data_IF_198603833953
#
_entry.id   IF_198603833953
#
_cell.length_a   1.000
_cell.length_b   1.000
_cell.length_c   1.000
_cell.angle_alpha   90.00
_cell.angle_beta   90.00
_cell.angle_gamma   90.00
#
_symmetry.space_group_name_H-M   'P 1'
#
loop_
_entity.id
_entity.type
_entity.pdbx_description
1 polymer ?
#
# COMPACT_ATOMS: atom_id res chain seq x y z
N UNK A 1 -6.74 -16.87 -13.32
CA UNK A 1 -6.18 -15.51 -13.50
C UNK A 1 -7.85 -14.27 -13.80
N UNK A 2 -8.55 -14.88 -14.59
CA UNK A 2 -9.87 -13.82 -14.83
C UNK A 2 -10.92 -13.64 -14.18
N UNK A 3 -10.74 -15.02 -13.35
CA UNK A 3 -12.07 -15.17 -11.97
C UNK A 3 -11.74 -13.28 -10.63
N UNK A 4 -10.62 -13.52 -10.50
CA UNK A 4 -9.74 -12.60 -9.69
C UNK A 4 -9.83 -11.26 -10.00
N UNK A 5 -9.44 -11.06 -11.47
CA UNK A 5 -9.70 -9.77 -11.81
C UNK A 5 -11.71 -9.49 -12.03
N UNK A 6 -12.36 -10.59 -12.01
CA UNK A 6 -13.63 -10.29 -12.32
C UNK A 6 -14.14 -9.98 -10.90
N UNK A 7 -13.57 -10.61 -9.76
CA UNK A 7 -14.07 -10.27 -8.52
C UNK A 7 -13.26 -9.03 -7.98
N UNK A 8 -12.48 -8.20 -8.36
CA UNK A 8 -11.85 -7.23 -8.22
C UNK A 8 -12.51 -6.11 -8.60
N UNK A 9 -12.85 -6.16 -9.77
CA UNK A 9 -13.94 -5.08 -10.63
C UNK A 9 -15.22 -5.36 -9.72
N UNK A 10 -15.80 -6.45 -9.73
CA UNK A 10 -17.24 -6.77 -8.92
C UNK A 10 -17.19 -6.26 -7.60
N UNK A 11 -16.21 -5.96 -6.34
CA UNK A 11 -16.19 -5.52 -5.64
C UNK A 11 -15.91 -4.01 -5.70
N UNK A 12 -14.95 -3.59 -6.22
CA UNK A 12 -14.84 -2.08 -6.66
C UNK A 12 -16.14 -1.56 -7.45
N UNK A 13 -17.23 -2.66 -7.43
CA UNK A 13 -18.02 -1.81 -8.27
C UNK A 13 -19.49 -1.65 -6.93
N UNK A 14 -19.61 -2.88 -6.42
CA UNK A 14 -20.40 -3.32 -5.36
C UNK A 14 -20.20 -2.88 -4.09
N UNK A 15 -19.16 -2.18 -3.78
CA UNK A 15 -18.70 -0.89 -2.48
C UNK A 15 -17.81 0.00 -3.48
N UNK A 16 -18.62 1.33 -3.73
CA UNK A 16 -17.70 1.98 -4.14
C UNK A 16 -16.85 2.46 -2.87
N UNK A 17 -15.60 2.40 -3.17
CA UNK A 17 -14.86 2.40 -2.11
C UNK A 17 -14.13 3.75 -2.43
N UNK A 18 -14.08 4.70 -2.01
CA UNK A 18 -13.69 5.99 -2.24
C UNK A 18 -12.46 5.95 -2.31
N UNK A 19 -11.76 6.24 -2.93
CA UNK A 19 -10.34 6.80 -3.74
C UNK A 19 -9.58 8.56 -3.58
N UNK A 20 -10.81 9.30 -3.33
CA UNK A 20 -10.79 10.71 -3.64
C UNK A 20 -9.10 11.22 -2.39
N UNK A 21 -8.45 11.04 -1.62
CA UNK A 21 -7.25 11.14 -0.86
C UNK A 21 -6.19 11.15 -1.85
N UNK A 22 -6.34 9.74 -2.28
CA UNK A 22 -5.10 9.57 -3.60
C UNK A 22 -5.27 10.28 -5.29
N UNK A 23 -6.67 10.35 -5.47
CA UNK A 23 -6.72 11.10 -6.93
C UNK A 23 -6.39 13.17 -6.63
N UNK A 24 -6.10 13.16 -5.15
CA UNK A 24 -6.00 14.51 -5.23
C UNK A 24 -4.75 15.24 -6.37
N UNK A 25 -4.77 16.66 -6.34
CA UNK A 25 -3.80 16.61 -7.36
C UNK A 25 -2.19 16.80 -6.76
N UNK A 26 -2.34 17.12 -5.28
CA UNK A 26 -0.84 16.84 -4.87
C UNK A 26 -0.51 15.39 -4.40
N UNK A 27 -1.49 14.42 -4.54
CA UNK A 27 -0.71 12.97 -4.09
C UNK A 27 -0.54 12.14 -5.57
N UNK A 28 -1.35 12.61 -6.36
CA UNK A 28 -1.19 11.83 -7.69
C UNK A 28 -0.08 11.66 -8.31
N UNK A 29 1.23 12.53 -7.52
CA UNK A 29 2.55 12.31 -8.38
C UNK A 29 3.48 11.20 -6.96
N UNK A 30 2.86 10.51 -6.06
CA UNK A 30 2.70 10.05 -5.12
C UNK A 30 2.77 8.50 -5.52
N UNK A 31 2.24 8.19 -6.80
CA UNK A 31 1.38 6.89 -7.06
C UNK A 31 2.31 6.94 -8.01
N UNK A 32 2.82 5.18 -8.14
CA UNK A 32 3.57 4.88 -9.61
C UNK A 32 2.59 4.40 -10.70
N UNK A 33 1.25 3.68 -10.34
CA UNK A 33 0.14 3.44 -11.32
C UNK A 33 -1.20 4.21 -10.82
N UNK A 34 -1.58 4.58 -11.97
CA UNK A 34 -3.08 6.02 -11.59
C UNK A 34 -4.44 5.16 -10.78
N UNK A 35 -4.37 3.64 -11.79
CA UNK A 35 -5.66 2.62 -11.36
C UNK A 35 -5.02 1.86 -10.19
N UNK A 36 -3.61 1.91 -9.50
CA UNK A 36 -3.28 1.35 -8.40
C UNK A 36 -3.07 2.16 -7.20
N UNK A 37 -4.17 2.52 -6.26
CA UNK A 37 -4.57 3.65 -5.57
C UNK A 37 -4.78 2.92 -4.15
N UNK A 38 -4.65 2.85 -2.94
CA UNK A 38 -5.19 2.75 -1.23
C UNK A 38 -6.92 3.56 -1.30
N UNK A 39 -7.55 2.40 -1.38
CA UNK A 39 -8.85 3.20 -0.44
C UNK A 39 -9.07 4.23 0.31
N UNK A 40 -9.81 5.12 0.59
CA UNK A 40 -9.43 6.09 1.54
C UNK A 40 -10.14 5.44 3.27
N UNK A 41 -10.82 4.37 3.36
CA UNK A 41 -10.98 3.93 4.37
C UNK A 41 -9.73 2.95 5.02
N UNK A 42 -8.99 2.21 4.24
CA UNK A 42 -7.94 1.20 4.41
C UNK A 42 -6.56 2.18 4.48
N UNK A 43 -6.20 3.54 3.86
CA UNK A 43 -5.02 3.85 3.71
C UNK A 43 -4.80 4.02 5.13
N UNK A 44 -2.99 3.97 4.79
CA UNK A 44 -1.98 4.18 6.12
C UNK A 44 -1.89 5.98 6.19
N UNK A 45 -1.77 6.73 6.65
CA UNK A 45 -2.04 7.79 7.13
C UNK A 45 -0.45 8.23 8.19
N UNK A 46 0.47 9.07 7.16
CA UNK A 46 1.61 9.56 8.14
C UNK A 46 0.79 10.32 9.06
N UNK A 47 1.05 10.45 10.77
CA UNK A 47 1.17 11.62 11.37
C UNK A 47 2.66 12.64 11.73
N UNK A 48 3.72 11.30 11.70
CA UNK A 48 4.74 12.06 12.22
C UNK A 48 5.24 12.93 10.99
N UNK A 49 5.22 13.99 11.43
CA UNK A 49 6.14 15.54 10.32
C UNK A 49 7.50 15.45 11.22
N UNK A 50 8.01 15.60 9.71
CA UNK A 50 9.49 16.18 10.09
C UNK A 50 10.05 17.49 9.38
N UNK A 51 9.16 18.21 8.34
CA UNK A 51 8.93 19.55 7.81
C UNK A 51 7.66 19.97 7.91
N UNK A 52 7.07 20.85 7.72
CA UNK A 52 6.49 21.78 7.82
C UNK A 52 5.38 21.69 6.58
N UNK A 53 5.95 20.99 5.37
CA UNK A 53 4.59 20.54 4.27
C UNK A 53 4.73 19.53 4.22
N UNK A 54 5.03 18.49 5.05
CA UNK A 54 4.94 16.93 4.62
C UNK A 54 3.44 16.62 4.62
N UNK A 55 3.02 15.29 3.64
CA UNK A 55 1.68 15.32 3.32
C UNK A 55 1.51 13.57 3.95
N UNK A 56 0.32 13.80 4.17
CA UNK A 56 -0.16 12.31 4.98
C UNK A 56 -0.31 11.29 4.31
N UNK A 57 -0.29 11.47 2.87
CA UNK A 57 -0.68 10.81 1.91
C UNK A 57 0.60 9.77 1.84
N UNK A 58 0.81 8.63 1.84
CA UNK A 58 1.61 7.43 1.14
C UNK A 58 0.57 6.72 0.40
N UNK A 59 0.99 6.06 -0.55
CA UNK A 59 0.27 4.75 -1.65
C UNK A 59 0.60 3.31 -0.52
N UNK A 60 -0.19 3.15 0.44
CA UNK A 60 -0.09 2.18 1.22
C UNK A 60 -1.82 1.62 1.77
N UNK A 61 -2.07 0.80 1.83
CA UNK A 61 -3.14 0.11 2.48
C UNK A 61 -3.08 -0.98 3.92
N UNK A 62 -3.99 -0.55 4.83
CA UNK A 62 -3.91 -1.69 5.96
C UNK A 62 -4.61 -2.87 5.13
N UNK A 63 -4.07 -4.11 5.56
CA UNK A 63 -5.05 -5.75 5.37
C UNK A 63 -5.08 -5.96 6.62
N UNK A 64 -6.43 -6.69 6.55
CA UNK A 64 -6.95 -7.21 8.02
C UNK A 64 -6.46 -8.45 7.86
N UNK A 65 -5.66 -8.95 9.36
CA UNK A 65 -5.40 -10.48 8.90
C UNK A 65 -6.63 -11.79 9.43
N UNK A 66 -6.56 -12.64 9.43
CA UNK A 66 -7.57 -14.08 9.84
C UNK A 66 -8.22 -13.48 10.86
N UNK A 67 -7.72 -13.03 12.91
CA UNK A 67 -8.00 -12.61 13.71
C UNK A 67 -8.82 -11.26 13.20
N UNK A 68 -8.98 -10.49 12.04
CA UNK A 68 -9.30 -9.34 11.92
C UNK A 68 -8.73 -8.10 12.22
N UNK A 69 -7.51 -8.09 12.93
CA UNK A 69 -6.89 -7.04 13.48
C UNK A 69 -5.96 -6.65 12.33
N UNK A 70 -5.85 -5.40 12.27
CA UNK A 70 -4.82 -4.68 10.72
C UNK A 70 -3.18 -5.42 10.94
N UNK A 71 -2.94 -6.73 10.60
CA UNK A 71 -1.81 -7.47 10.89
C UNK A 71 -0.71 -6.76 9.30
N UNK A 72 -1.10 -6.57 8.21
CA UNK A 72 -0.45 -6.17 7.92
C UNK A 72 -0.15 -4.81 6.67
N UNK A 73 0.36 -3.93 6.35
CA UNK A 73 0.37 -2.97 5.16
C UNK A 73 0.82 -3.72 3.87
N UNK A 74 0.07 -3.24 3.28
CA UNK A 74 0.55 -3.28 1.51
C UNK A 74 0.88 -1.71 0.93
N UNK A 75 2.18 -1.87 -0.13
CA UNK A 75 2.39 -0.58 -0.23
C UNK A 75 3.26 -0.59 -1.46
N UNK A 76 3.03 0.54 -2.30
CA UNK A 76 3.69 0.26 -3.55
C UNK A 76 5.12 0.16 -3.48
N UNK A 77 6.40 -0.29 -4.65
CA UNK A 77 7.18 0.51 -4.49
C UNK A 77 7.98 1.55 -4.44
N UNK A 78 8.78 1.92 -3.08
CA UNK A 78 8.74 3.42 -2.96
C UNK A 78 9.71 3.89 -4.34
N UNK A 79 8.92 5.53 -4.86
CA UNK A 79 9.39 6.41 -5.70
C UNK A 79 10.43 7.38 -5.60
N UNK A 80 11.65 7.96 -5.95
CA UNK A 80 12.67 8.34 -5.81
C UNK A 80 12.68 9.94 -4.75
N UNK A 81 11.06 10.61 -5.05
CA UNK A 81 10.90 11.52 -4.58
C UNK A 81 9.95 10.97 -3.01
N UNK A 82 9.59 9.44 -2.87
CA UNK A 82 8.32 9.11 -1.86
C UNK A 82 9.43 8.11 -0.69
N UNK A 83 10.64 7.91 -0.96
CA UNK A 83 11.59 7.47 -0.16
C UNK A 83 11.57 7.75 1.24
N UNK A 84 11.53 9.00 1.53
CA UNK A 84 11.19 9.61 3.13
C UNK A 84 10.11 9.12 3.59
N UNK A 85 8.98 9.52 2.82
CA UNK A 85 7.41 9.31 3.33
C UNK A 85 7.12 7.63 3.32
N UNK A 86 7.92 6.32 2.99
CA UNK A 86 8.28 5.46 3.09
C UNK A 86 8.99 5.22 4.02
N UNK A 87 10.29 5.61 4.65
CA UNK A 87 10.83 5.50 5.73
C UNK A 87 9.93 5.87 6.81
N UNK A 88 9.20 6.60 6.84
CA UNK A 88 8.42 7.72 8.36
C UNK A 88 7.31 6.35 8.21
N UNK A 89 7.31 5.70 6.97
CA UNK A 89 5.38 4.95 7.45
C UNK A 89 6.38 3.97 8.46
N UNK A 90 7.75 2.83 8.27
CA UNK A 90 8.00 2.11 8.61
C UNK A 90 8.22 2.71 10.07
N UNK A 91 9.03 3.33 10.33
CA UNK A 91 9.10 3.61 11.66
C UNK A 91 7.63 4.46 12.71
N UNK A 92 6.76 4.88 12.07
CA UNK A 92 5.64 5.03 12.53
C UNK A 92 4.93 4.01 12.79
N UNK A 93 4.85 2.89 12.21
CA UNK A 93 3.97 1.76 12.41
C UNK A 93 4.66 0.60 12.88
N UNK A 94 5.89 0.37 13.25
CA UNK A 94 7.16 -0.03 13.54
C UNK A 94 7.20 -1.23 12.86
N UNK A 95 6.91 -1.73 11.39
CA UNK A 95 6.67 -3.11 10.61
C UNK A 95 8.06 -3.36 10.12
N UNK A 96 8.15 -4.30 9.75
CA UNK A 96 9.37 -5.02 9.14
C UNK A 96 8.86 -4.93 7.56
N UNK A 97 10.03 -4.87 6.82
CA UNK A 97 10.05 -4.61 5.66
C UNK A 97 10.32 -6.31 4.76
N UNK A 98 9.30 -7.25 4.24
CA UNK A 98 9.57 -8.72 3.61
C UNK A 98 9.98 -8.26 1.94
N UNK A 99 10.73 -8.75 1.78
CA UNK A 99 10.85 -8.93 0.31
C UNK A 99 10.92 -9.73 -0.21
N UNK A 100 9.82 -10.41 -1.44
CA UNK A 100 9.36 -11.13 -1.99
C UNK A 100 10.00 -10.76 -3.04
N UNK A 101 11.47 -11.70 -3.31
CA UNK A 101 12.10 -11.40 -4.40
C UNK A 101 11.56 -12.63 -5.61
N UNK A 102 10.21 -12.10 -6.55
CA UNK A 102 10.40 -13.65 -7.48
C UNK A 102 11.13 -12.91 -8.86
N UNK A 103 11.81 -14.09 -8.85
CA UNK A 103 12.86 -14.45 -9.82
C UNK A 103 12.95 -13.66 -11.39
N UNK A 104 12.01 -12.84 -12.04
CA UNK A 104 11.85 -12.54 -13.00
C UNK A 104 11.00 -10.85 -12.96
N UNK A 105 11.53 -10.64 -12.48
CA UNK A 105 10.52 -8.57 -12.42
C UNK A 105 11.73 -7.90 -12.29
N UNK A 106 11.95 -6.90 -13.08
CA UNK A 106 12.87 -5.65 -12.75
C UNK A 106 12.02 -4.67 -12.18
N UNK A 107 13.13 -4.19 -11.07
CA UNK A 107 12.65 -3.18 -10.28
C UNK A 107 11.66 -2.19 -10.37
N UNK A 108 11.01 -2.23 -11.59
CA UNK A 108 10.26 -1.11 -12.19
C UNK A 108 8.80 -1.78 -11.63
N UNK A 109 8.50 -2.96 -11.53
CA UNK A 109 7.19 -4.32 -11.75
C UNK A 109 6.49 -4.45 -10.24
N UNK A 110 6.97 -3.96 -9.25
CA UNK A 110 6.37 -4.46 -8.00
C UNK A 110 4.89 -4.01 -7.66
N UNK A 111 4.21 -4.73 -7.91
CA UNK A 111 2.97 -4.72 -7.18
C UNK A 111 3.26 -5.20 -5.83
N UNK A 112 3.58 -4.08 -4.66
CA UNK A 112 3.08 -4.43 -3.49
C UNK A 112 4.14 -5.00 -2.59
N UNK A 113 5.27 -4.32 -2.16
CA UNK A 113 5.65 -4.58 -0.42
C UNK A 113 4.52 -5.00 0.27
N UNK A 114 4.73 -6.34 0.93
CA UNK A 114 4.05 -6.40 2.05
C UNK A 114 5.14 -6.03 3.96
N UNK A 115 4.29 -5.42 4.42
CA UNK A 115 4.92 -5.43 5.65
C UNK A 115 3.88 -6.04 6.77
N UNK A 116 5.36 -6.47 7.83
CA UNK A 116 4.20 -7.24 8.74
C UNK A 116 4.69 -6.70 10.25
N UNK A 117 4.04 -6.76 11.02
CA UNK A 117 4.17 -6.48 12.53
C UNK A 117 5.40 -7.91 13.85
N UNK A 118 5.04 -8.93 13.08
CA UNK A 118 5.40 -10.24 13.61
C UNK A 118 6.19 -10.92 12.74
N UNK A 119 7.46 -11.68 13.50
CA UNK A 119 8.17 -12.26 12.73
C UNK A 119 7.56 -13.84 12.17
N UNK A 120 6.43 -14.10 12.50
CA UNK A 120 6.12 -16.01 12.17
C UNK A 120 5.16 -15.58 11.27
N UNK A 121 4.67 -15.53 10.13
CA UNK A 121 3.62 -15.77 9.15
C UNK A 121 4.28 -15.73 7.86
N UNK A 122 4.03 -17.10 7.17
CA UNK A 122 4.68 -17.64 5.38
C UNK A 122 3.47 -16.93 4.70
N UNK A 123 3.29 -16.44 3.70
CA UNK A 123 2.99 -14.88 2.77
C UNK A 123 2.37 -16.35 1.71
N UNK A 124 0.67 -16.24 1.41
CA UNK A 124 0.19 -16.46 -0.19
C UNK A 124 0.48 -15.08 -0.37
N UNK A 125 0.91 -14.83 -1.71
CA UNK A 125 0.77 -13.32 -2.58
C UNK A 125 -1.11 -12.59 -2.67
N UNK A 126 -1.20 -11.44 -2.00
CA UNK A 126 -2.07 -10.78 -2.17
C UNK A 126 -1.80 -10.32 -3.05
N UNK A 127 -2.40 -10.29 -4.09
CA UNK A 127 -2.27 -9.57 -5.63
C UNK A 127 -3.59 -8.37 -5.03
N UNK A 128 -3.82 -7.00 -5.39
CA UNK A 128 -4.75 -6.29 -5.60
C UNK A 128 -4.76 -5.93 -7.41
#
# INVERSE_FOLDING_TARGET
MFELKSLSTKYRTDKTLPTKTAEKQENIKKNRYKDIVPFDHTRVKLTFTTAKNDSDYINASFIQGVSGSRAYIATQGPLPHTVVDFLRMIWEYNVQVQWSWRRSFSLDSLLGFVLTRSRSVSFHTIIC
#
